data_IF_292829397238
#
_entry.id   IF_292829397238
#
_cell.length_a   1.000
_cell.length_b   1.000
_cell.length_c   1.000
_cell.angle_alpha   90.00
_cell.angle_beta   90.00
_cell.angle_gamma   90.00
#
_symmetry.space_group_name_H-M   'P 1'
#
loop_
_entity.id
_entity.type
_entity.pdbx_description
1 polymer ?
#
# COMPACT_ATOMS: atom_id res chain seq x y z
N UNK A 1 42.48 -2.47 6.39
CA UNK A 1 41.48 -1.76 5.12
C UNK A 1 40.32 -2.54 4.34
N UNK A 2 41.41 -3.62 3.40
CA UNK A 2 40.77 -4.31 2.27
C UNK A 2 39.49 -5.34 3.32
N UNK A 3 40.22 -6.21 4.34
CA UNK A 3 39.97 -7.05 5.20
C UNK A 3 38.37 -6.77 6.31
N UNK A 4 38.53 -5.22 6.43
CA UNK A 4 37.55 -4.81 7.29
C UNK A 4 36.40 -4.59 6.37
N UNK A 5 36.83 -3.73 5.01
CA UNK A 5 35.47 -3.80 3.53
C UNK A 5 35.02 -5.39 3.57
N UNK A 6 35.69 -6.19 3.72
CA UNK A 6 34.82 -7.44 3.36
C UNK A 6 34.57 -8.27 4.28
N UNK A 7 34.67 -8.15 5.77
CA UNK A 7 34.33 -8.16 6.79
C UNK A 7 32.72 -7.28 6.81
N UNK A 8 32.80 -5.98 6.40
CA UNK A 8 32.01 -5.44 6.31
C UNK A 8 30.68 -5.98 5.28
N UNK A 9 31.15 -6.14 4.36
CA UNK A 9 30.39 -6.27 3.20
C UNK A 9 30.18 -7.86 3.25
N UNK A 10 30.50 -8.73 3.91
CA UNK A 10 29.74 -10.15 4.22
C UNK A 10 28.88 -9.76 5.49
N UNK A 11 28.70 -8.87 6.27
CA UNK A 11 27.75 -8.53 7.74
C UNK A 11 26.79 -7.99 6.56
N UNK A 12 27.41 -6.95 5.61
CA UNK A 12 26.01 -6.51 4.98
C UNK A 12 25.14 -7.73 4.01
N UNK A 13 25.96 -8.45 3.59
CA UNK A 13 25.61 -9.25 2.54
C UNK A 13 24.96 -10.98 3.41
N UNK A 14 24.68 -10.26 4.40
CA UNK A 14 24.00 -11.56 5.49
C UNK A 14 22.68 -11.66 5.04
N UNK A 15 22.21 -12.49 3.89
CA UNK A 15 20.58 -12.75 3.49
C UNK A 15 20.25 -12.85 4.44
N UNK A 16 18.75 -12.52 5.11
CA UNK A 16 17.88 -13.16 5.52
C UNK A 16 17.74 -14.01 5.60
N UNK A 17 17.80 -14.75 6.61
CA UNK A 17 17.60 -16.30 7.04
C UNK A 17 15.72 -16.89 6.84
N UNK A 18 15.42 -17.81 6.67
CA UNK A 18 14.04 -18.04 6.43
C UNK A 18 12.79 -17.71 7.91
N UNK A 19 13.56 -17.64 8.85
CA UNK A 19 12.40 -17.14 10.12
C UNK A 19 12.86 -15.54 10.05
N UNK A 20 13.62 -14.94 9.15
CA UNK A 20 13.75 -13.19 9.53
C UNK A 20 13.19 -12.92 8.27
N UNK A 21 12.70 -13.49 7.23
CA UNK A 21 11.76 -13.27 5.79
C UNK A 21 10.55 -13.68 6.66
N UNK A 22 10.07 -14.52 7.37
CA UNK A 22 8.99 -14.68 8.05
C UNK A 22 8.31 -14.26 8.61
N UNK A 23 9.30 -13.46 9.52
CA UNK A 23 8.78 -12.55 10.55
C UNK A 23 8.75 -10.99 9.97
N UNK A 24 9.35 -10.30 8.76
CA UNK A 24 9.14 -9.59 7.96
C UNK A 24 8.05 -9.76 7.20
N UNK A 25 7.64 -10.76 6.59
CA UNK A 25 6.37 -10.65 5.36
C UNK A 25 5.37 -10.63 6.41
N UNK A 26 5.24 -11.24 8.07
CA UNK A 26 4.16 -11.31 8.76
C UNK A 26 4.03 -9.63 8.70
N UNK A 27 5.15 -9.05 9.40
CA UNK A 27 4.78 -7.87 10.01
C UNK A 27 4.90 -6.50 8.70
N UNK A 28 4.93 -7.06 7.59
CA UNK A 28 3.84 -6.47 6.85
C UNK A 28 2.52 -6.17 6.13
N UNK A 29 2.21 -7.89 6.11
CA UNK A 29 1.10 -7.98 5.51
C UNK A 29 0.29 -7.57 7.13
N UNK A 30 0.53 -7.25 8.29
CA UNK A 30 0.24 -6.97 9.24
C UNK A 30 -0.15 -5.47 9.56
N UNK A 31 1.02 -4.63 9.63
CA UNK A 31 1.04 -3.39 9.30
C UNK A 31 -0.18 -2.72 8.49
N UNK A 32 -0.01 -3.06 7.45
CA UNK A 32 -0.63 -2.55 6.12
C UNK A 32 -2.25 -3.23 6.19
N UNK A 33 -2.36 -4.33 6.16
CA UNK A 33 -4.06 -4.77 6.35
C UNK A 33 -4.50 -3.75 7.89
N UNK A 34 -3.79 -4.00 9.04
CA UNK A 34 -4.69 -3.13 9.70
C UNK A 34 -4.68 -1.79 9.84
N UNK A 35 -3.73 -1.10 8.59
CA UNK A 35 -4.22 0.44 8.49
C UNK A 35 -5.55 0.26 7.79
N UNK A 36 -4.95 -0.39 6.54
CA UNK A 36 -6.58 -0.62 5.44
C UNK A 36 -7.58 -0.63 6.56
N UNK A 37 -7.86 -2.01 7.31
CA UNK A 37 -8.84 -2.12 8.21
C UNK A 37 -9.37 -0.72 9.37
N UNK A 38 -8.41 -0.49 9.62
CA UNK A 38 -8.72 0.84 10.54
C UNK A 38 -9.02 2.18 9.71
N UNK A 39 -8.42 2.47 8.84
CA UNK A 39 -9.28 3.63 7.55
C UNK A 39 -10.71 3.09 7.47
N UNK A 40 -10.85 1.67 6.72
CA UNK A 40 -11.84 1.36 6.43
C UNK A 40 -13.16 1.44 7.48
N UNK A 41 -12.60 1.21 8.99
CA UNK A 41 -13.94 1.04 10.10
C UNK A 41 -13.98 2.25 10.52
N UNK A 42 -13.31 3.17 10.01
CA UNK A 42 -13.44 5.00 10.12
C UNK A 42 -14.20 5.22 9.54
N UNK A 43 -14.16 5.32 8.27
CA UNK A 43 -15.36 5.39 7.13
C UNK A 43 -16.95 4.81 7.49
N UNK A 44 -16.08 3.50 7.96
CA UNK A 44 -18.05 3.30 8.22
C UNK A 44 -18.89 3.89 9.53
N UNK A 45 -17.67 4.31 10.41
CA UNK A 45 -18.05 4.67 11.79
C UNK A 45 -18.58 5.93 11.61
N UNK A 46 -18.37 6.78 10.43
CA UNK A 46 -18.34 8.10 10.08
C UNK A 46 -19.79 8.06 9.21
N UNK A 47 -20.03 7.17 8.78
CA UNK A 47 -21.21 6.90 7.91
C UNK A 47 -22.51 6.27 8.70
N UNK A 48 -22.21 5.45 9.97
CA UNK A 48 -23.14 4.98 10.88
C UNK A 48 -23.55 5.70 11.46
N UNK A 49 -23.15 7.09 11.88
CA UNK A 49 -22.81 8.24 12.97
C UNK A 49 -23.88 9.01 12.35
N UNK A 50 -23.68 9.29 10.89
CA UNK A 50 -24.69 9.98 10.15
C UNK A 50 -26.10 9.54 9.47
N UNK A 51 -26.36 8.57 10.27
CA UNK A 51 -27.57 7.32 9.92
C UNK A 51 -28.01 7.69 8.10
N UNK A 52 -27.06 7.18 7.73
CA UNK A 52 -26.83 6.96 6.27
C UNK A 52 -26.19 5.52 5.75
N UNK A 53 -26.79 5.19 6.32
CA UNK A 53 -25.84 3.14 6.38
C UNK A 53 -26.66 2.27 5.14
N UNK A 54 -27.39 3.12 4.43
CA UNK A 54 -27.22 2.56 2.92
C UNK A 54 -25.98 3.05 2.00
N UNK A 55 -24.80 3.84 2.30
CA UNK A 55 -24.29 4.37 1.86
C UNK A 55 -22.61 2.94 2.07
N UNK A 56 -22.71 2.46 3.18
CA UNK A 56 -22.23 1.65 3.24
C UNK A 56 -21.56 0.57 2.59
N UNK A 57 -22.59 0.13 1.38
CA UNK A 57 -22.28 -0.92 0.34
C UNK A 57 -21.51 -0.36 -0.97
N UNK A 58 -21.55 1.01 -0.88
CA UNK A 58 -20.90 1.91 -2.03
C UNK A 58 -19.32 1.45 -1.52
N UNK A 59 -19.03 1.53 0.21
CA UNK A 59 -17.33 1.36 0.47
C UNK A 59 -17.09 0.06 0.13
N UNK A 60 -17.87 -1.01 0.58
CA UNK A 60 -17.52 -2.35 0.32
C UNK A 60 -17.48 -2.39 -1.55
N UNK A 61 -18.29 -1.83 -2.70
CA UNK A 61 -17.50 -1.65 -3.91
C UNK A 61 -15.94 -1.04 -4.27
N UNK A 62 -15.98 0.45 -3.52
CA UNK A 62 -14.81 0.33 -3.76
C UNK A 62 -13.23 -0.25 -2.66
N UNK A 63 -13.67 -1.27 -2.06
CA UNK A 63 -12.62 -2.08 -1.18
C UNK A 63 -12.60 -3.18 -2.33
N UNK A 64 -13.78 -3.82 -2.69
CA UNK A 64 -13.64 -5.12 -4.19
C UNK A 64 -12.58 -4.39 -5.12
N UNK A 65 -12.84 -3.51 -5.80
CA UNK A 65 -12.16 -2.73 -6.69
C UNK A 65 -10.65 -2.78 -6.38
N UNK A 66 -10.57 -2.09 -5.00
CA UNK A 66 -9.04 -1.71 -4.71
C UNK A 66 -8.34 -3.04 -4.77
N UNK A 67 -8.80 -4.01 -4.36
CA UNK A 67 -8.27 -5.48 -4.14
C UNK A 67 -7.83 -5.86 -5.29
N UNK A 68 -9.06 -6.03 -6.23
CA UNK A 68 -8.78 -6.53 -7.69
C UNK A 68 -7.41 -5.33 -8.70
N UNK A 69 -7.62 -3.97 -7.94
CA UNK A 69 -6.55 -3.74 -8.57
C UNK A 69 -4.99 -3.85 -8.43
N UNK A 70 -4.86 -3.79 -6.96
CA UNK A 70 -3.60 -4.25 -6.07
C UNK A 70 -3.07 -5.77 -6.65
N UNK A 71 -3.59 -6.64 -6.94
CA UNK A 71 -3.66 -7.61 -7.22
C UNK A 71 -3.23 -7.71 -9.08
N UNK A 72 -3.60 -6.79 -9.36
CA UNK A 72 -3.20 -6.82 -11.15
C UNK A 72 -2.60 -5.70 -11.12
N UNK A 73 -1.64 -4.45 -10.13
CA UNK A 73 -1.16 -4.37 -10.16
C UNK A 73 0.19 -5.38 -9.59
N UNK A 74 0.25 -6.23 -8.50
CA UNK A 74 1.31 -7.08 -8.54
C UNK A 74 1.77 -8.06 -9.80
N UNK A 75 0.50 -8.48 -10.31
CA UNK A 75 0.64 -9.19 -11.97
C UNK A 75 1.38 -7.97 -12.64
N UNK A 76 1.05 -7.09 -13.01
CA UNK A 76 1.84 -5.91 -13.77
C UNK A 76 3.74 -5.66 -13.60
N UNK A 77 3.64 -5.41 -12.38
CA UNK A 77 5.08 -5.49 -12.03
C UNK A 77 6.06 -6.70 -11.83
N UNK A 78 5.27 -8.16 -11.68
CA UNK A 78 5.62 -8.98 -11.74
C UNK A 78 6.66 -9.47 -13.16
N UNK A 79 5.55 -8.80 -14.34
CA UNK A 79 5.78 -8.91 -15.53
C UNK A 79 6.74 -8.29 -15.88
N UNK A 80 6.90 -7.11 -15.49
CA UNK A 80 7.73 -6.01 -16.11
C UNK A 80 9.08 -6.74 -15.25
N UNK A 81 8.98 -7.03 -14.11
CA UNK A 81 10.70 -7.41 -13.98
C UNK A 81 11.26 -8.41 -14.31
N UNK A 82 9.84 -9.76 -14.60
CA UNK A 82 10.41 -10.88 -15.24
C UNK A 82 11.07 -10.24 -16.84
N UNK A 83 10.63 -9.61 -17.70
CA UNK A 83 11.17 -9.56 -18.52
C UNK A 83 12.54 -8.99 -18.92
N UNK A 84 13.10 -8.48 -17.83
CA UNK A 84 14.93 -7.83 -17.73
C UNK A 84 15.74 -8.57 -17.40
N UNK A 85 16.26 -9.56 -18.83
CA UNK A 85 17.20 -10.40 -17.90
C UNK A 85 18.83 -9.98 -18.10
N UNK A 86 18.79 -8.43 -19.41
CA UNK A 86 19.84 -8.34 -19.75
C UNK A 86 20.97 -7.10 -18.85
N UNK A 87 20.40 -6.84 -17.99
CA UNK A 87 21.42 -6.43 -16.84
C UNK A 87 20.58 -6.21 -15.70
N UNK A 88 20.41 -7.26 -14.58
CA UNK A 88 20.06 -7.31 -13.81
C UNK A 88 20.76 -6.66 -12.72
N UNK A 89 21.82 -6.23 -12.30
CA UNK A 89 22.12 -5.08 -11.44
C UNK A 89 21.79 -3.66 -11.52
N UNK A 90 21.70 -3.28 -12.40
CA UNK A 90 21.15 -1.57 -12.95
C UNK A 90 19.92 -1.50 -13.01
N UNK A 91 19.10 -3.01 -12.88
CA UNK A 91 17.63 -2.83 -13.05
C UNK A 91 16.96 -3.00 -11.47
N UNK A 92 17.80 -3.73 -10.86
CA UNK A 92 17.63 -3.90 -9.35
C UNK A 92 17.72 -2.87 -8.97
N UNK A 93 19.07 -1.85 -8.81
CA UNK A 93 19.57 -0.57 -8.12
C UNK A 93 18.39 0.53 -8.76
N UNK A 94 18.00 0.59 -9.99
CA UNK A 94 16.54 1.69 -10.28
C UNK A 94 15.48 1.22 -10.19
N UNK A 95 14.89 0.00 -9.90
CA UNK A 95 13.70 -0.40 -9.37
C UNK A 95 13.91 -0.30 -8.01
N UNK A 96 14.76 -0.26 -7.20
CA UNK A 96 14.68 -0.01 -5.28
C UNK A 96 14.87 1.54 -5.48
N UNK A 97 15.64 2.51 -5.80
CA UNK A 97 15.49 3.86 -6.27
C UNK A 97 14.06 4.19 -6.42
N UNK A 98 13.37 3.58 -7.84
CA UNK A 98 11.92 3.98 -7.90
C UNK A 98 11.08 3.82 -6.65
N UNK A 99 11.25 2.40 -5.97
CA UNK A 99 10.23 1.61 -4.71
C UNK A 99 10.59 3.00 -3.67
N UNK A 100 11.66 3.09 -3.73
CA UNK A 100 12.11 4.52 -2.27
C UNK A 100 11.79 5.96 -2.85
N UNK A 101 11.18 6.18 -3.77
CA UNK A 101 10.93 7.40 -4.18
C UNK A 101 9.56 7.16 -4.15
N UNK A 102 9.07 6.33 -4.83
CA UNK A 102 7.17 5.97 -4.59
C UNK A 102 7.29 6.01 -3.29
N UNK A 103 7.70 5.37 -2.40
CA UNK A 103 7.35 5.34 -1.02
C UNK A 103 7.35 6.59 -0.28
N UNK A 104 8.54 7.42 -0.59
CA UNK A 104 8.43 8.78 0.12
C UNK A 104 7.17 9.47 -0.31
N UNK A 105 6.80 8.81 -2.07
CA UNK A 105 5.78 10.19 -2.23
C UNK A 105 4.05 9.67 -1.83
N UNK A 106 4.19 8.75 -1.82
CA UNK A 106 2.85 7.96 -1.23
C UNK A 106 2.88 8.21 0.24
N UNK A 107 4.02 7.63 1.18
CA UNK A 107 4.17 8.42 2.33
C UNK A 107 3.84 9.83 2.73
N UNK A 108 4.22 11.10 1.70
CA UNK A 108 4.04 12.35 2.05
C UNK A 108 2.84 12.56 1.33
N UNK A 109 2.51 11.99 0.35
CA UNK A 109 0.74 12.27 -0.15
C UNK A 109 -0.26 12.23 1.34
N UNK A 110 0.04 11.44 2.23
CA UNK A 110 -1.01 10.79 3.31
C UNK A 110 -0.94 12.41 4.08
N UNK A 111 0.28 12.70 4.56
CA UNK A 111 0.41 13.72 5.70
C UNK A 111 -0.04 14.67 4.90
N UNK A 112 -0.45 15.57 3.28
CA UNK A 112 -0.84 16.71 3.13
C UNK A 112 -2.76 16.38 2.94
N UNK A 113 -2.86 15.48 2.57
CA UNK A 113 -4.47 15.08 2.46
C UNK A 113 -5.21 15.13 3.81
N UNK A 114 -4.42 14.83 4.97
CA UNK A 114 -5.19 14.55 6.23
C UNK A 114 -5.70 16.04 6.95
N UNK A 115 -5.32 16.76 6.24
CA UNK A 115 -5.96 18.42 6.86
C UNK A 115 -7.27 18.42 6.93
N UNK A 116 -7.51 17.76 8.40
CA UNK A 116 -9.34 17.53 8.53
C UNK A 116 -9.94 18.58 8.26
N UNK A 117 -9.51 19.89 7.90
CA UNK A 117 -10.70 20.77 7.82
C UNK A 117 -12.07 21.07 6.84
N UNK A 118 -11.49 20.75 5.75
CA UNK A 118 -12.95 20.92 4.74
C UNK A 118 -13.68 20.36 4.94
N UNK A 119 -13.23 18.83 5.06
CA UNK A 119 -14.76 17.50 5.34
C UNK A 119 -15.71 17.70 6.51
N UNK A 120 -15.40 18.40 7.62
CA UNK A 120 -16.41 18.18 9.04
C UNK A 120 -17.30 19.46 8.62
N UNK A 121 -16.76 20.72 7.34
CA UNK A 121 -17.53 21.62 6.80
C UNK A 121 -18.76 20.74 5.75
N UNK A 122 -18.42 20.23 5.01
CA UNK A 122 -18.85 19.63 3.88
C UNK A 122 -19.83 18.69 4.59
N UNK A 123 -19.91 17.96 5.37
CA UNK A 123 -20.94 16.92 6.14
C UNK A 123 -21.82 17.74 7.24
N UNK A 124 -21.79 18.87 7.82
CA UNK A 124 -22.57 20.03 8.27
C UNK A 124 -23.40 20.37 7.21
N UNK A 125 -22.77 20.66 5.92
CA UNK A 125 -23.45 22.14 5.10
C UNK A 125 -24.97 20.90 4.28
N UNK A 126 -24.60 19.27 4.09
CA UNK A 126 -24.89 18.55 2.97
C UNK A 126 -25.97 17.42 3.89
N UNK A 127 -26.13 16.92 4.93
CA UNK A 127 -27.29 15.83 5.71
C UNK A 127 -28.24 17.25 5.39
N UNK A 128 -28.53 18.52 5.29
CA UNK A 128 -29.99 18.70 5.07
C UNK A 128 -30.39 18.81 3.46
N UNK A 129 -29.20 18.53 2.11
CA UNK A 129 -29.99 18.49 1.07
C UNK A 129 -29.62 16.83 0.06
N UNK A 130 -30.81 16.44 -0.28
CA UNK A 130 -30.91 15.50 -0.89
C UNK A 130 -30.41 14.85 -1.73
N UNK A 131 -29.96 13.46 -1.96
CA UNK A 131 -29.21 12.42 -1.52
C UNK A 131 -28.62 12.71 -3.65
N UNK A 132 -27.62 13.32 -4.01
CA UNK A 132 -26.98 13.09 -5.10
C UNK A 132 -26.23 12.19 -5.65
N UNK A 133 -26.19 11.67 -6.55
CA UNK A 133 -24.94 10.58 -6.93
C UNK A 133 -23.70 11.23 -7.22
N UNK A 134 -23.35 12.59 -7.12
CA UNK A 134 -22.00 12.92 -6.95
C UNK A 134 -21.16 12.51 -5.29
N UNK A 135 -22.15 12.29 -4.45
CA UNK A 135 -21.49 11.78 -3.46
C UNK A 135 -21.37 10.05 -2.97
N UNK A 136 -22.01 9.49 -4.01
CA UNK A 136 -22.20 7.98 -3.68
C UNK A 136 -20.63 7.66 -4.43
N UNK A 137 -20.11 7.89 -5.22
CA UNK A 137 -19.35 7.97 -6.52
C UNK A 137 -17.96 8.13 -5.54
N UNK A 138 -17.88 9.47 -4.51
CA UNK A 138 -17.15 10.07 -4.05
C UNK A 138 -16.56 9.09 -2.81
N UNK A 139 -17.48 8.66 -2.13
CA UNK A 139 -17.26 7.50 -0.89
C UNK A 139 -16.51 6.09 -1.45
N UNK A 140 -17.19 5.61 -2.43
CA UNK A 140 -16.57 4.40 -3.31
C UNK A 140 -15.26 4.76 -4.28
N UNK A 141 -14.71 5.72 -4.56
CA UNK A 141 -13.24 6.05 -5.00
C UNK A 141 -12.52 6.59 -3.80
N UNK A 142 -13.08 7.10 -2.72
CA UNK A 142 -12.09 7.12 -1.38
C UNK A 142 -11.65 5.79 -1.42
N UNK A 143 -12.78 5.07 -1.04
CA UNK A 143 -12.22 3.68 -0.71
C UNK A 143 -11.67 2.76 -1.29
N UNK A 144 -11.72 3.28 -2.61
CA UNK A 144 -10.91 2.34 -3.49
C UNK A 144 -9.35 2.89 -3.50
N UNK A 145 -9.04 3.88 -3.36
CA UNK A 145 -7.59 4.67 -3.10
C UNK A 145 -6.94 3.94 -1.75
N UNK A 146 -7.92 4.60 -0.93
CA UNK A 146 -7.41 4.00 1.04
C UNK A 146 -6.83 1.92 0.76
N UNK A 147 -7.69 1.54 -0.20
CA UNK A 147 -7.38 -0.04 -0.13
C UNK A 147 -6.12 -0.01 -1.14
N UNK A 148 -6.30 0.00 -2.27
CA UNK A 148 -5.47 0.07 -3.28
C UNK A 148 -3.94 0.64 -3.27
N UNK A 149 -3.60 2.04 -2.08
CA UNK A 149 -2.72 3.10 -1.40
C UNK A 149 -1.84 1.12 -1.14
N UNK A 150 -2.87 1.26 -0.07
CA UNK A 150 -2.17 -0.29 1.09
C UNK A 150 -1.60 -1.67 0.71
N UNK A 151 -2.30 -1.83 -0.10
CA UNK A 151 -1.99 -3.18 -1.45
C UNK A 151 -0.58 -2.57 -2.38
N UNK A 152 -0.55 -1.86 -2.78
CA UNK A 152 0.50 -1.15 -3.59
C UNK A 152 1.79 -0.93 -2.44
N UNK A 153 1.89 -0.99 -1.25
CA UNK A 153 2.51 -0.71 -0.30
C UNK A 153 3.14 -1.93 -0.09
N UNK A 154 2.19 -2.29 0.10
CA UNK A 154 2.16 -4.33 0.32
C UNK A 154 3.36 -4.74 -0.66
N UNK A 155 2.76 -4.78 -2.15
CA UNK A 155 3.67 -5.43 -3.26
C UNK A 155 5.20 -5.09 -2.99
N UNK A 156 5.50 -3.64 -3.13
CA UNK A 156 6.62 -2.81 -3.21
C UNK A 156 7.51 -3.45 -1.92
N UNK A 157 6.89 -3.73 -0.72
CA UNK A 157 7.48 -4.33 0.78
C UNK A 157 8.00 -5.86 0.56
N UNK A 158 6.82 -6.14 -0.53
CA UNK A 158 7.11 -7.69 -0.81
C UNK A 158 7.73 -8.11 -2.03
N UNK A 159 8.18 -7.03 -2.79
CA UNK A 159 9.64 -7.08 -4.12
C UNK A 159 11.16 -7.05 -3.25
N UNK A 160 10.72 -5.98 -2.23
CA UNK A 160 12.18 -5.86 -1.39
C UNK A 160 12.21 -6.67 -0.80
N UNK A 161 11.36 -7.28 -0.16
CA UNK A 161 11.78 -9.01 0.75
C UNK A 161 12.33 -9.68 -0.17
N UNK A 162 11.57 -10.06 -1.27
CA UNK A 162 12.23 -10.82 -2.41
C UNK A 162 13.42 -10.75 -2.55
N UNK A 163 14.02 -9.03 -2.64
CA UNK A 163 15.35 -9.10 -3.32
C UNK A 163 16.31 -9.19 -2.31
N UNK A 164 16.09 -9.05 -0.87
CA UNK A 164 16.88 -9.21 0.29
C UNK A 164 16.65 -10.48 1.13
N UNK A 165 15.95 -11.18 0.46
CA UNK A 165 15.84 -12.52 1.14
C UNK A 165 17.06 -13.84 0.31
N UNK A 166 17.29 -15.00 0.94
CA UNK A 166 18.44 -15.81 0.23
C UNK A 166 17.64 -16.73 -0.88
N UNK A 167 17.41 -17.19 -2.34
CA UNK A 167 16.75 -18.01 -2.31
C UNK A 167 16.90 -19.22 -1.59
N UNK A 168 15.75 -19.75 -1.60
CA UNK A 168 15.73 -20.91 -0.60
C UNK A 168 16.02 -22.12 -1.66
N UNK A 169 16.83 -22.97 -1.00
CA UNK A 169 17.16 -24.59 -1.61
C UNK A 169 16.07 -24.96 -1.64
N UNK A 170 15.78 -25.31 -2.83
CA UNK A 170 14.48 -26.00 -3.33
C UNK A 170 15.27 -27.02 -3.71
#
# INVERSE_FOLDING_TARGET
MKEELNKASELLQTKLGPTGAFIQSFAIILREGLKAILVIAALIGALRTSGTTAFAKYIWGGVSAGIVASFALWFAVGRILSISTAKRELLEGVTALLAAGVLVYVTRWIFHKVYVTDWMSFIKEKVHGTASNGHLTAIATLSFFVVFREGFETVLFYEALMIDTSPAPV
#
